data_IF_119562186000
#
_entry.id   IF_119562186000
#
_cell.length_a   1.000
_cell.length_b   1.000
_cell.length_c   1.000
_cell.angle_alpha   90.00
_cell.angle_beta   90.00
_cell.angle_gamma   90.00
#
_symmetry.space_group_name_H-M   'P 1'
#
loop_
_entity.id
_entity.type
_entity.pdbx_description
1 polymer ?
#
# COMPACT_ATOMS: atom_id res chain seq x y z
N UNK A 1 1.05 26.24 21.55
CA UNK A 1 2.01 25.22 20.59
C UNK A 1 1.69 25.30 19.34
N UNK A 2 2.38 26.61 18.45
CA UNK A 2 2.68 26.77 17.04
C UNK A 2 2.22 25.54 15.89
N UNK A 3 1.42 25.37 15.36
CA UNK A 3 1.35 24.30 14.10
C UNK A 3 2.41 23.57 13.47
N UNK A 4 3.64 24.64 13.43
CA UNK A 4 4.52 23.89 12.54
C UNK A 4 5.32 23.09 13.29
N UNK A 5 5.55 23.30 14.33
CA UNK A 5 6.61 22.36 15.63
C UNK A 5 5.78 21.36 15.68
N UNK A 6 4.38 21.05 15.55
CA UNK A 6 3.47 19.51 15.71
C UNK A 6 3.93 18.65 14.70
N UNK A 7 3.25 19.80 13.34
CA UNK A 7 3.79 19.20 12.18
C UNK A 7 5.49 18.36 11.90
N UNK A 8 6.35 18.78 12.39
CA UNK A 8 7.75 18.43 12.43
C UNK A 8 7.66 17.32 13.59
N UNK A 9 7.46 17.38 14.62
CA UNK A 9 7.24 16.20 15.73
C UNK A 9 6.73 14.88 15.24
N UNK A 10 5.40 15.47 14.60
CA UNK A 10 4.95 14.10 13.86
C UNK A 10 5.66 13.26 12.83
N UNK A 11 6.22 14.11 11.88
CA UNK A 11 6.89 13.53 10.78
C UNK A 11 8.59 13.13 11.49
N UNK A 12 9.11 13.82 12.02
CA UNK A 12 10.25 13.23 12.37
C UNK A 12 10.43 11.91 13.02
N UNK A 13 8.94 11.76 14.68
CA UNK A 13 9.35 10.61 14.91
C UNK A 13 8.61 9.35 13.86
N UNK A 14 7.53 9.24 12.91
CA UNK A 14 7.29 8.85 12.58
C UNK A 14 7.93 8.34 11.48
N UNK A 15 8.98 9.46 10.85
CA UNK A 15 10.13 8.88 9.33
C UNK A 15 11.05 7.62 10.53
N UNK A 16 11.76 8.39 11.86
CA UNK A 16 12.50 8.10 12.36
C UNK A 16 12.24 6.40 12.78
N UNK A 17 11.03 6.10 13.54
CA UNK A 17 10.76 5.06 13.46
C UNK A 17 10.50 4.33 12.48
N UNK A 18 9.96 4.30 11.15
CA UNK A 18 9.46 3.43 10.16
C UNK A 18 10.99 3.29 9.28
N UNK A 19 12.53 4.06 9.47
CA UNK A 19 13.56 3.67 9.35
C UNK A 19 14.27 2.16 10.45
N UNK A 20 14.17 2.77 11.46
CA UNK A 20 14.74 1.96 12.49
C UNK A 20 13.85 0.35 12.16
N UNK A 21 12.11 0.58 12.07
CA UNK A 21 11.96 -1.08 11.89
C UNK A 21 12.10 -1.26 10.96
N UNK A 22 12.29 -0.90 9.77
CA UNK A 22 13.01 -1.37 7.97
C UNK A 22 14.14 -2.25 8.62
N UNK A 23 15.22 -1.03 8.81
CA UNK A 23 16.63 -2.18 9.27
C UNK A 23 16.51 -3.00 10.25
N UNK A 24 15.56 -2.99 11.31
CA UNK A 24 15.53 -4.21 12.04
C UNK A 24 15.00 -5.26 11.68
N UNK A 25 14.09 -5.17 10.80
CA UNK A 25 13.33 -5.96 9.69
C UNK A 25 13.83 -6.70 8.47
N UNK A 26 15.16 -5.80 8.15
CA UNK A 26 15.63 -6.17 7.25
C UNK A 26 16.20 -8.15 6.80
N UNK A 27 16.92 -8.36 7.24
CA UNK A 27 16.83 -10.09 8.03
C UNK A 27 16.32 -10.82 7.89
N UNK A 28 14.57 -10.30 8.31
CA UNK A 28 13.24 -11.32 8.01
C UNK A 28 13.10 -11.63 6.45
N UNK A 29 13.26 -10.42 5.49
CA UNK A 29 12.83 -10.30 4.57
C UNK A 29 13.70 -10.69 3.47
N UNK A 30 15.45 -10.42 3.95
CA UNK A 30 16.61 -10.85 3.37
C UNK A 30 17.38 -11.02 3.70
N UNK A 31 17.12 -12.13 4.26
CA UNK A 31 18.76 -13.28 5.09
C UNK A 31 19.80 -12.55 4.30
N UNK A 32 19.92 -13.26 3.10
CA UNK A 32 21.15 -13.56 2.13
C UNK A 32 21.74 -12.33 1.96
N UNK A 33 20.62 -10.55 2.07
CA UNK A 33 21.35 -9.87 1.31
C UNK A 33 21.83 -8.71 2.52
N UNK A 34 22.69 -8.52 2.95
CA UNK A 34 23.08 -7.32 3.27
C UNK A 34 22.91 -5.91 2.90
N UNK A 35 22.75 -5.13 4.04
CA UNK A 35 22.29 -3.42 3.46
C UNK A 35 23.41 -2.83 3.60
N UNK A 36 23.60 -2.89 2.44
CA UNK A 36 24.60 -1.80 1.86
C UNK A 36 24.92 -0.12 2.57
N UNK A 37 23.93 0.14 2.22
CA UNK A 37 23.50 1.94 3.07
C UNK A 37 22.56 1.96 3.58
N UNK A 38 22.84 2.54 4.67
CA UNK A 38 20.93 2.65 5.84
C UNK A 38 20.25 3.90 4.79
N UNK A 39 18.76 3.22 4.66
CA UNK A 39 17.37 3.66 3.72
C UNK A 39 17.47 5.10 4.70
N UNK A 40 17.05 5.80 3.36
CA UNK A 40 16.29 6.90 4.27
C UNK A 40 14.68 7.43 3.78
N UNK A 41 14.33 7.63 4.21
CA UNK A 41 12.88 8.12 3.82
C UNK A 41 12.33 9.39 3.93
N UNK A 42 11.78 9.93 2.63
CA UNK A 42 10.77 11.38 3.05
C UNK A 42 9.59 11.07 3.13
N UNK A 43 8.79 12.23 4.02
CA UNK A 43 7.68 12.49 4.18
C UNK A 43 7.02 13.39 4.37
N UNK A 44 5.86 13.64 3.93
CA UNK A 44 5.16 15.12 4.56
C UNK A 44 4.04 14.96 5.28
N UNK A 45 3.79 15.75 5.73
CA UNK A 45 2.16 16.12 6.72
C UNK A 45 1.53 17.02 6.02
N UNK A 46 0.14 16.28 5.55
CA UNK A 46 -0.68 16.97 4.71
C UNK A 46 -1.93 16.95 5.82
N UNK A 47 -2.39 18.28 5.79
CA UNK A 47 -3.77 18.62 6.55
C UNK A 47 -5.00 18.73 5.83
N UNK A 48 -6.20 17.78 5.98
CA UNK A 48 -7.78 18.22 5.15
C UNK A 48 -8.45 18.91 6.08
N UNK A 49 -8.64 19.64 5.47
CA UNK A 49 -9.74 21.11 6.19
C UNK A 49 -10.86 20.22 5.98
N UNK A 50 -12.16 20.75 6.89
CA UNK A 50 -13.53 20.05 6.84
C UNK A 50 -13.45 19.24 7.82
N UNK A 51 -14.95 19.35 7.97
CA UNK A 51 -16.01 18.27 8.94
C UNK A 51 -15.85 16.95 8.16
N UNK A 52 -15.22 15.84 8.53
CA UNK A 52 -15.01 14.54 8.01
C UNK A 52 -14.31 13.73 7.57
N UNK A 53 -14.52 12.49 6.75
CA UNK A 53 -13.45 12.08 6.31
C UNK A 53 -13.14 12.18 4.52
N UNK A 54 -13.92 13.03 4.18
CA UNK A 54 -14.31 12.53 2.50
C UNK A 54 -12.67 12.88 1.80
N UNK A 55 -12.24 14.12 2.17
CA UNK A 55 -10.92 13.87 1.62
C UNK A 55 -9.37 13.20 1.99
N UNK A 56 -9.96 13.23 2.93
CA UNK A 56 -9.13 11.70 3.09
C UNK A 56 -9.18 10.24 2.00
N UNK A 57 -10.15 9.99 2.14
CA UNK A 57 -10.62 9.11 1.05
C UNK A 57 -10.69 9.19 -0.52
N UNK A 58 -10.62 10.34 -0.61
CA UNK A 58 -10.37 10.49 -1.92
C UNK A 58 -9.14 10.97 -2.02
N UNK A 59 -8.11 11.28 -1.46
CA UNK A 59 -6.52 11.09 -1.67
C UNK A 59 -6.33 9.65 -1.49
N UNK A 60 -6.28 9.09 -1.00
CA UNK A 60 -6.18 7.51 -0.87
C UNK A 60 -6.65 6.39 -2.21
N UNK A 61 -7.75 7.22 -2.69
CA UNK A 61 -8.31 7.28 -3.67
C UNK A 61 -7.47 7.14 -4.46
N UNK A 62 -6.95 8.56 -4.81
CA UNK A 62 -6.05 9.20 -5.55
C UNK A 62 -4.58 7.80 -5.32
N UNK A 63 -4.02 7.61 -4.24
CA UNK A 63 -2.78 6.92 -4.10
C UNK A 63 -2.87 5.47 -4.84
N UNK A 64 -4.02 5.22 -4.51
CA UNK A 64 -4.37 4.00 -5.12
C UNK A 64 -4.57 3.93 -6.35
N UNK A 65 -4.88 4.75 -7.27
CA UNK A 65 -4.78 4.82 -8.73
C UNK A 65 -3.47 5.12 -9.23
N UNK A 66 -2.86 5.83 -8.50
CA UNK A 66 -1.33 5.97 -8.46
C UNK A 66 -0.66 4.60 -8.69
N UNK A 67 -0.81 3.61 -7.67
CA UNK A 67 -0.26 2.64 -7.89
C UNK A 67 -0.38 2.16 -8.85
N UNK A 68 -1.99 1.30 -9.50
CA UNK A 68 -2.01 0.92 -10.77
C UNK A 68 -1.32 1.35 -11.67
N UNK A 69 -1.41 2.53 -11.74
CA UNK A 69 -0.69 3.40 -13.22
C UNK A 69 1.33 3.01 -13.31
N UNK A 70 1.32 3.37 -12.03
CA UNK A 70 2.69 2.78 -12.01
C UNK A 70 3.53 1.75 -12.20
N UNK A 71 2.63 0.04 -11.30
CA UNK A 71 2.95 -0.93 -11.31
C UNK A 71 2.29 -1.15 -12.88
N UNK A 72 1.03 -1.05 -13.43
CA UNK A 72 1.32 -1.39 -14.97
C UNK A 72 2.16 -1.14 -15.62
N UNK A 73 2.97 0.10 -15.60
CA UNK A 73 4.27 0.77 -16.33
C UNK A 73 5.40 0.08 -16.14
N UNK A 74 5.50 -0.10 -14.97
CA UNK A 74 6.68 -0.96 -14.46
C UNK A 74 6.58 -2.17 -14.86
N UNK A 75 5.81 -2.94 -15.07
CA UNK A 75 5.51 -4.33 -15.17
C UNK A 75 6.06 -4.54 -17.34
N UNK A 76 5.43 -3.38 -17.53
CA UNK A 76 6.20 -3.16 -19.42
C UNK A 76 7.14 -3.08 -18.90
N UNK A 77 7.74 -2.14 -18.17
CA UNK A 77 9.06 -1.68 -18.94
C UNK A 77 10.01 -2.72 -18.23
N UNK A 78 10.07 -3.32 -17.27
CA UNK A 78 10.89 -4.17 -16.58
C UNK A 78 10.75 -5.66 -17.26
N UNK A 79 9.79 -6.67 -17.83
CA UNK A 79 9.44 -7.37 -19.12
C UNK A 79 10.10 -7.37 -20.11
N UNK A 80 10.31 -5.72 -20.95
CA UNK A 80 11.14 -5.13 -22.39
C UNK A 80 11.96 -5.03 -21.89
N UNK A 81 12.54 -4.81 -21.10
CA UNK A 81 13.90 -4.66 -20.67
C UNK A 81 14.41 -6.16 -20.28
N UNK A 82 13.81 -6.93 -19.89
CA UNK A 82 13.94 -8.89 -19.57
C UNK A 82 13.92 -9.12 -21.12
N UNK A 83 13.44 -8.70 -21.70
CA UNK A 83 13.19 -9.29 -23.18
C UNK A 83 14.47 -8.76 -24.73
N UNK A 84 15.49 -8.00 -23.75
CA UNK A 84 17.00 -7.69 -24.17
C UNK A 84 16.65 -6.15 -24.80
N UNK A 85 15.28 -5.35 -24.30
CA UNK A 85 15.64 -4.15 -24.91
C UNK A 85 16.64 -3.08 -23.56
N UNK A 86 17.03 -2.17 -24.03
CA UNK A 86 17.67 -1.20 -23.12
C UNK A 86 16.80 -0.13 -22.49
N UNK A 87 16.83 0.39 -21.37
CA UNK A 87 15.94 0.98 -20.26
C UNK A 87 15.51 2.04 -21.33
N UNK A 88 16.67 2.78 -22.03
CA UNK A 88 15.78 4.31 -22.72
C UNK A 88 14.60 3.19 -24.11
N UNK A 89 15.04 2.31 -24.56
CA UNK A 89 14.10 1.83 -25.35
C UNK A 89 12.57 1.51 -24.97
N UNK A 90 13.08 1.10 -23.66
CA UNK A 90 11.73 0.74 -23.28
C UNK A 90 10.98 1.45 -22.70
N UNK A 91 11.19 2.76 -22.32
CA UNK A 91 10.47 3.93 -21.75
C UNK A 91 10.17 4.80 -22.90
N UNK A 92 10.79 4.95 -24.04
CA UNK A 92 10.35 5.41 -25.50
C UNK A 92 9.46 5.04 -25.88
N UNK A 93 9.44 3.45 -26.24
CA UNK A 93 8.07 2.63 -26.75
C UNK A 93 6.71 2.47 -26.04
N UNK A 94 6.64 2.54 -24.47
CA UNK A 94 6.16 3.05 -23.29
C UNK A 94 5.41 4.34 -23.63
N UNK A 95 5.98 5.63 -24.23
CA UNK A 95 5.68 6.97 -24.06
C UNK A 95 4.31 7.21 -24.97
N UNK A 96 3.41 7.74 -24.36
CA UNK A 96 2.09 8.48 -24.81
C UNK A 96 1.01 6.66 -24.64
N UNK A 97 1.80 5.45 -24.72
CA UNK A 97 1.30 4.09 -24.46
C UNK A 97 -0.29 4.48 -23.46
N UNK A 98 -1.49 4.12 -23.83
CA UNK A 98 -2.65 4.12 -23.09
C UNK A 98 -2.59 2.75 -22.06
N UNK A 99 -3.42 2.97 -21.27
CA UNK A 99 -3.39 1.52 -20.44
C UNK A 99 -3.97 0.23 -21.47
N UNK A 100 -5.12 0.34 -22.34
CA UNK A 100 -5.45 -0.84 -22.87
C UNK A 100 -3.86 -0.90 -23.63
N UNK A 101 -3.32 -0.12 -24.23
CA UNK A 101 -2.58 -0.95 -25.18
C UNK A 101 -1.08 -1.33 -24.31
N UNK A 102 -0.89 -0.73 -22.82
CA UNK A 102 -0.41 -1.75 -22.19
C UNK A 102 -0.83 -3.28 -21.72
N UNK A 103 -1.69 -3.45 -21.52
CA UNK A 103 -2.44 -4.86 -21.01
C UNK A 103 -1.99 -5.52 -22.42
N UNK A 104 -2.18 -5.25 -23.44
CA UNK A 104 -2.63 -5.17 -24.71
C UNK A 104 -0.58 -5.85 -25.14
N UNK A 105 0.76 -5.34 -24.86
CA UNK A 105 1.69 -5.57 -25.00
C UNK A 105 1.90 -6.67 -24.06
N UNK A 106 1.30 -7.14 -22.98
CA UNK A 106 1.81 -7.86 -21.86
C UNK A 106 1.46 -9.27 -22.12
N UNK A 107 -0.03 -9.53 -22.56
CA UNK A 107 -0.56 -10.17 -22.69
C UNK A 107 0.53 -10.56 -24.14
N UNK A 108 -0.16 -10.31 -25.39
CA UNK A 108 0.32 -10.97 -26.78
C UNK A 108 1.81 -10.88 -26.77
N UNK A 109 2.58 -10.05 -26.33
CA UNK A 109 3.59 -10.16 -26.19
C UNK A 109 4.53 -11.26 -25.62
N UNK A 110 3.93 -11.30 -24.27
CA UNK A 110 4.76 -11.79 -23.20
C UNK A 110 3.63 -12.97 -22.69
N UNK A 111 2.43 -13.14 -23.16
CA UNK A 111 1.40 -14.04 -22.27
C UNK A 111 0.85 -13.45 -20.89
N UNK A 112 1.51 -12.47 -20.50
CA UNK A 112 0.72 -11.90 -19.46
C UNK A 112 -0.22 -10.83 -19.08
N UNK A 113 -1.38 -11.83 -18.16
CA UNK A 113 -2.59 -10.79 -18.09
C UNK A 113 -2.07 -10.59 -16.85
N UNK A 114 -2.44 -8.79 -16.76
CA UNK A 114 -2.19 -8.26 -15.94
C UNK A 114 -2.88 -8.26 -14.65
N UNK A 115 -4.15 -8.61 -15.06
CA UNK A 115 -5.36 -8.56 -13.54
C UNK A 115 -4.86 -10.35 -12.98
N UNK A 116 -4.11 -10.93 -13.47
CA UNK A 116 -4.22 -11.91 -12.94
C UNK A 116 -2.89 -12.06 -11.68
N UNK A 117 -1.85 -10.64 -11.81
CA UNK A 117 -0.96 -10.14 -11.29
C UNK A 117 -1.36 -9.94 -9.73
N UNK A 118 -0.86 -10.13 -8.66
CA UNK A 118 -0.68 -10.26 -7.42
C UNK A 118 -1.12 -9.16 -7.20
N UNK A 119 -2.48 -9.01 -6.07
CA UNK A 119 -3.38 -7.64 -5.71
C UNK A 119 -2.85 -7.08 -5.24
N UNK A 120 -1.65 -7.29 -4.20
CA UNK A 120 -0.37 -6.49 -3.37
C UNK A 120 0.22 -5.47 -4.76
N UNK A 121 0.79 -5.80 -5.62
CA UNK A 121 1.33 -5.28 -6.86
C UNK A 121 0.48 -4.07 -7.45
N UNK A 122 -0.80 -4.33 -7.89
CA UNK A 122 -2.08 -3.62 -8.63
C UNK A 122 -2.90 -3.15 -7.62
N UNK A 123 -2.95 -3.31 -6.79
CA UNK A 123 -3.62 -2.35 -5.29
C UNK A 123 -2.89 -1.72 -4.35
N UNK A 124 -1.86 -2.18 -3.70
CA UNK A 124 -1.21 -1.56 -3.02
C UNK A 124 -1.02 -2.92 -1.31
N UNK A 125 -0.87 -1.97 -0.56
CA UNK A 125 -1.21 -2.42 0.78
C UNK A 125 -1.93 -1.39 1.33
N UNK A 126 -3.41 -2.16 2.19
CA UNK A 126 -3.89 -1.21 3.15
C UNK A 126 -4.09 -1.60 4.25
N UNK A 127 -3.62 -0.67 5.01
CA UNK A 127 -3.28 -0.87 6.66
C UNK A 127 -4.37 -0.50 7.75
N UNK A 128 -5.18 -1.01 8.68
CA UNK A 128 -6.48 -0.51 9.55
C UNK A 128 -6.53 -1.57 10.65
N UNK A 129 -7.52 -1.02 11.55
CA UNK A 129 -7.61 -1.64 13.19
C UNK A 129 -9.04 -1.87 12.60
N UNK A 130 -8.78 -2.88 12.62
CA UNK A 130 -10.25 -3.57 12.52
C UNK A 130 -10.86 -4.08 14.05
N UNK A 131 -12.18 -4.71 14.32
CA UNK A 131 -12.55 -5.37 15.54
C UNK A 131 -12.90 -6.77 15.56
N UNK A 132 -11.78 -7.44 15.99
CA UNK A 132 -11.98 -8.50 16.06
C UNK A 132 -12.20 -9.78 17.36
N UNK A 133 -13.20 -10.24 17.26
CA UNK A 133 -13.98 -11.14 17.93
C UNK A 133 -12.87 -12.22 18.63
N UNK A 134 -12.06 -12.69 19.75
CA UNK A 134 -11.22 -13.52 20.35
C UNK A 134 -11.87 -13.98 21.49
N UNK A 135 -11.96 -15.48 21.43
CA UNK A 135 -11.73 -16.41 22.52
C UNK A 135 -10.34 -15.85 23.64
N UNK A 136 -10.94 -15.40 24.70
CA UNK A 136 -9.70 -14.98 25.36
C UNK A 136 -9.36 -16.39 26.71
N UNK A 137 -10.55 -17.05 27.02
CA UNK A 137 -10.62 -18.14 27.99
C UNK A 137 -11.82 -19.01 27.71
N UNK A 138 -11.89 -20.46 28.21
CA UNK A 138 -12.92 -20.83 28.32
C UNK A 138 -14.03 -20.89 29.73
N UNK A 139 -14.44 -20.67 30.08
CA UNK A 139 -15.00 -20.52 31.49
C UNK A 139 -15.36 -21.62 32.03
N UNK A 140 -15.85 -22.23 33.44
CA UNK A 140 -15.65 -23.18 34.58
C UNK A 140 -16.60 -24.53 33.93
N UNK A 141 -17.58 -24.21 32.83
CA UNK A 141 -18.31 -25.39 31.92
C UNK A 141 -18.00 -24.92 30.03
N UNK A 142 -16.91 -24.85 29.96
CA UNK A 142 -16.51 -25.18 28.49
C UNK A 142 -16.79 -24.18 27.81
N UNK A 143 -17.34 -23.40 27.71
CA UNK A 143 -17.67 -22.02 26.64
C UNK A 143 -16.91 -20.79 26.88
N UNK A 144 -16.34 -20.29 25.63
CA UNK A 144 -15.70 -19.44 24.73
C UNK A 144 -16.33 -17.68 25.35
N UNK A 145 -14.88 -17.68 26.34
CA UNK A 145 -15.16 -15.98 26.89
C UNK A 145 -14.84 -15.38 25.56
N UNK A 146 -15.95 -14.63 24.92
CA UNK A 146 -15.32 -14.08 24.34
C UNK A 146 -14.59 -12.77 24.43
N UNK A 147 -13.82 -11.94 23.89
CA UNK A 147 -13.51 -10.50 23.64
C UNK A 147 -13.72 -9.72 22.81
N UNK A 148 -13.80 -8.43 22.66
CA UNK A 148 -13.52 -7.45 21.28
C UNK A 148 -12.46 -7.20 21.56
N UNK A 149 -11.47 -6.79 20.62
CA UNK A 149 -10.34 -6.69 20.46
C UNK A 149 -10.11 -5.76 19.21
N UNK A 150 -9.38 -4.83 19.11
CA UNK A 150 -8.93 -3.98 17.54
C UNK A 150 -7.63 -4.33 17.21
N UNK A 151 -7.19 -5.28 16.04
CA UNK A 151 -5.91 -5.57 15.47
C UNK A 151 -5.68 -4.57 14.40
N UNK A 152 -4.28 -4.92 14.13
CA UNK A 152 -4.04 -4.34 13.18
C UNK A 152 -4.35 -5.67 11.64
N UNK A 153 -4.96 -5.07 10.85
CA UNK A 153 -5.44 -5.68 9.83
C UNK A 153 -4.61 -5.14 8.84
N UNK A 154 -3.83 -5.94 7.11
CA UNK A 154 -3.11 -5.87 6.10
C UNK A 154 -4.07 -6.30 5.19
N UNK A 155 -4.85 -5.71 4.14
CA UNK A 155 -5.52 -5.94 3.33
C UNK A 155 -5.40 -5.56 1.53
N UNK A 156 -4.94 -5.60 0.59
CA UNK A 156 -5.01 -5.80 -0.87
C UNK A 156 -6.47 -5.90 -1.33
N UNK A 157 -6.97 -4.77 -1.06
CA UNK A 157 -8.49 -4.08 -1.89
C UNK A 157 -8.41 -2.67 -2.40
N UNK A 158 -9.52 -2.98 -3.32
CA UNK A 158 -9.76 -1.93 -4.06
C UNK A 158 -10.47 -0.78 -2.81
N UNK A 159 -9.89 0.38 -3.12
CA UNK A 159 -10.73 1.33 -2.33
C UNK A 159 -11.77 2.10 -3.08
N UNK A 160 -11.66 2.31 -3.91
CA UNK A 160 -12.61 2.88 -5.11
C UNK A 160 -13.51 1.67 -5.29
N UNK A 161 -14.02 0.51 -4.83
CA UNK A 161 -15.26 0.09 -4.59
C UNK A 161 -16.27 0.68 -4.03
N UNK A 162 -17.53 1.30 -4.87
CA UNK A 162 -18.80 1.70 -3.90
C UNK A 162 -19.09 0.53 -2.96
N UNK A 163 -19.44 1.04 -1.77
CA UNK A 163 -19.90 0.26 -1.08
C UNK A 163 -18.74 -0.08 0.14
N UNK A 164 -17.08 0.67 -0.49
CA UNK A 164 -16.13 -0.60 0.40
C UNK A 164 -15.69 0.41 1.90
N UNK A 165 -15.99 2.15 1.84
CA UNK A 165 -16.00 2.71 2.94
C UNK A 165 -17.23 2.52 4.11
N UNK A 166 -18.44 1.88 3.32
CA UNK A 166 -19.73 1.76 4.14
C UNK A 166 -19.15 0.57 5.29
N UNK A 167 -18.82 -0.49 4.35
CA UNK A 167 -18.55 -1.77 5.32
C UNK A 167 -17.56 -1.75 6.19
N UNK A 168 -17.01 -0.64 5.98
CA UNK A 168 -15.68 -0.02 6.74
C UNK A 168 -16.04 0.68 7.82
N UNK A 169 -17.72 0.75 8.22
CA UNK A 169 -18.03 1.50 8.78
C UNK A 169 -17.27 2.11 10.43
N UNK A 170 -16.40 1.24 11.22
CA UNK A 170 -15.55 1.80 11.81
C UNK A 170 -14.29 2.32 11.93
N UNK A 171 -13.58 2.18 11.02
CA UNK A 171 -12.51 3.20 9.99
C UNK A 171 -13.01 4.26 10.15
N UNK A 172 -14.26 5.16 9.92
CA UNK A 172 -14.58 6.27 9.14
C UNK A 172 -14.60 7.19 10.70
N UNK A 173 -14.57 7.02 12.19
CA UNK A 173 -14.04 7.68 12.87
C UNK A 173 -12.68 7.98 13.18
N UNK A 174 -12.40 8.38 12.15
CA UNK A 174 -10.68 9.01 12.33
C UNK A 174 -10.84 10.63 12.75
#
# INVERSE_FOLDING_TARGET
IKGSDFRRKILSLSISFFTSVYVMKWKMFFPMQELMHPPSFDGQVICYPGPGVKLVRDYLSLRQHHCHISNQKNTCLWILVKSGKTESEAESYLEGTKESEKNELLFQQFGINYNNLPLMFRKGSSVFRDKVEETVKLDDSGNPIKRIRKKIKVEHCDLTRKGFWKDWGHVQSI
#
